data_IF_860590016354
#
_entry.id   IF_860590016354
#
_cell.length_a   1.000
_cell.length_b   1.000
_cell.length_c   1.000
_cell.angle_alpha   90.00
_cell.angle_beta   90.00
_cell.angle_gamma   90.00
#
_symmetry.space_group_name_H-M   'P 1'
#
loop_
_entity.id
_entity.type
_entity.pdbx_description
1 polymer ?
#
# COMPACT_ATOMS: atom_id res chain seq x y z
N UNK A 1 8.70 -45.35 10.74
CA UNK A 1 8.99 -44.70 9.27
C UNK A 1 9.32 -43.21 9.62
N UNK A 2 10.53 -42.66 9.27
CA UNK A 2 10.93 -41.53 8.77
C UNK A 2 9.69 -41.01 7.69
N UNK A 3 9.42 -40.23 8.28
CA UNK A 3 8.18 -39.18 7.18
C UNK A 3 9.31 -38.52 5.93
N UNK A 4 9.30 -38.93 4.78
CA UNK A 4 9.98 -38.39 3.37
C UNK A 4 9.34 -37.10 3.15
N UNK A 5 9.81 -36.02 3.82
CA UNK A 5 9.08 -34.53 3.74
C UNK A 5 9.79 -34.19 1.83
N UNK A 6 8.60 -33.78 0.98
CA UNK A 6 9.05 -34.07 -0.41
C UNK A 6 10.00 -32.82 -0.42
N UNK A 7 11.24 -33.16 -0.62
CA UNK A 7 11.97 -31.68 -1.25
C UNK A 7 11.28 -31.51 -2.48
N UNK A 8 10.80 -30.69 -2.47
CA UNK A 8 9.23 -29.33 -3.56
C UNK A 8 10.59 -28.50 -3.13
N UNK A 9 11.60 -28.18 -4.46
CA UNK A 9 12.07 -27.18 -4.89
C UNK A 9 11.41 -25.81 -4.64
N UNK A 10 12.03 -24.57 -4.30
CA UNK A 10 11.39 -23.36 -3.75
C UNK A 10 10.83 -22.80 -5.36
N UNK A 11 10.00 -21.96 -5.58
CA UNK A 11 10.09 -21.54 -6.67
C UNK A 11 10.99 -20.71 -7.15
N UNK A 12 11.26 -20.06 -8.23
CA UNK A 12 12.51 -18.96 -8.77
C UNK A 12 11.49 -17.76 -8.60
N UNK A 13 10.24 -17.71 -8.65
CA UNK A 13 9.68 -16.32 -8.44
C UNK A 13 8.59 -16.62 -7.69
N UNK A 14 7.79 -15.44 -6.75
CA UNK A 14 6.33 -15.49 -6.15
C UNK A 14 5.78 -14.20 -6.47
N UNK A 15 4.66 -14.18 -7.35
CA UNK A 15 4.37 -13.10 -7.41
C UNK A 15 3.04 -12.28 -7.08
N UNK A 16 2.96 -12.14 -5.86
CA UNK A 16 1.68 -11.84 -5.14
C UNK A 16 0.84 -10.60 -6.05
N UNK A 17 -0.46 -10.68 -6.60
CA UNK A 17 -1.64 -9.86 -6.68
C UNK A 17 -2.65 -9.27 -5.80
N UNK A 18 -2.18 -8.16 -4.59
CA UNK A 18 -3.27 -7.77 -3.84
C UNK A 18 -4.36 -6.57 -4.46
N UNK A 19 -5.44 -7.16 -4.57
CA UNK A 19 -6.71 -6.34 -5.13
C UNK A 19 -6.98 -5.43 -4.05
N UNK A 20 -7.58 -4.61 -4.44
CA UNK A 20 -8.44 -3.50 -3.46
C UNK A 20 -9.63 -3.44 -3.83
N UNK A 21 -10.74 -3.64 -2.68
CA UNK A 21 -12.14 -3.35 -2.48
C UNK A 21 -12.52 -4.55 -4.00
N UNK A 22 -12.05 -5.79 -3.99
CA UNK A 22 -12.47 -6.73 -5.09
C UNK A 22 -13.10 -7.77 -4.10
N UNK A 23 -14.55 -7.73 -4.71
CA UNK A 23 -15.20 -8.68 -3.66
C UNK A 23 -15.41 -10.34 -4.74
N UNK A 24 -15.74 -10.99 -3.52
CA UNK A 24 -15.65 -12.38 -4.38
C UNK A 24 -16.50 -12.51 -5.25
N UNK A 25 -17.44 -12.12 -5.49
CA UNK A 25 -18.55 -11.88 -6.89
C UNK A 25 -18.28 -11.18 -7.71
N UNK A 26 -16.71 -10.51 -7.80
CA UNK A 26 -16.42 -9.60 -9.24
C UNK A 26 -16.09 -10.51 -10.04
N UNK A 27 -15.70 -11.75 -9.85
CA UNK A 27 -14.78 -12.32 -10.96
C UNK A 27 -15.16 -13.60 -11.48
N UNK A 28 -15.37 -13.84 -12.72
CA UNK A 28 -15.41 -14.70 -13.56
C UNK A 28 -15.46 -16.04 -12.87
N UNK A 29 -14.49 -16.73 -12.55
CA UNK A 29 -14.28 -17.88 -12.08
C UNK A 29 -15.02 -18.43 -10.34
N UNK A 30 -15.35 -16.91 -9.89
CA UNK A 30 -16.40 -17.36 -8.89
C UNK A 30 -17.86 -16.68 -9.27
N UNK A 31 -18.19 -16.86 -10.51
CA UNK A 31 -19.22 -16.62 -11.03
C UNK A 31 -20.14 -15.14 -11.43
N UNK A 32 -19.15 -14.15 -11.27
CA UNK A 32 -19.67 -13.05 -11.86
C UNK A 32 -19.55 -12.90 -13.32
N UNK A 33 -20.84 -12.03 -13.57
CA UNK A 33 -21.46 -12.10 -15.43
C UNK A 33 -21.16 -10.84 -15.65
N UNK A 34 -21.08 -9.54 -15.06
CA UNK A 34 -21.06 -8.21 -15.48
C UNK A 34 -19.60 -7.51 -15.82
N UNK A 35 -18.69 -7.97 -15.35
CA UNK A 35 -17.07 -7.81 -16.17
C UNK A 35 -16.39 -9.12 -16.32
N UNK A 36 -15.95 -9.36 -17.52
CA UNK A 36 -15.38 -10.26 -17.78
C UNK A 36 -14.02 -10.34 -16.90
N UNK A 37 -13.58 -11.29 -16.41
CA UNK A 37 -11.74 -11.42 -15.81
C UNK A 37 -11.25 -12.45 -16.34
N UNK A 38 -10.87 -12.69 -18.02
CA UNK A 38 -10.69 -13.31 -18.81
C UNK A 38 -9.13 -14.27 -18.16
N UNK A 39 -8.29 -13.27 -17.76
CA UNK A 39 -7.04 -13.43 -17.12
C UNK A 39 -6.89 -14.22 -15.77
N UNK A 40 -7.87 -13.88 -14.77
CA UNK A 40 -7.93 -13.99 -13.42
C UNK A 40 -8.62 -15.79 -13.68
N UNK A 41 -9.29 -15.63 -14.73
CA UNK A 41 -10.37 -17.16 -14.98
C UNK A 41 -9.31 -18.21 -15.49
N UNK A 42 -8.71 -17.54 -16.01
CA UNK A 42 -7.10 -18.69 -16.73
C UNK A 42 -6.45 -18.88 -15.93
N UNK A 43 -5.85 -18.29 -14.79
CA UNK A 43 -5.53 -18.46 -13.10
C UNK A 43 -5.88 -19.61 -12.37
N UNK A 44 -6.97 -19.40 -12.25
CA UNK A 44 -7.87 -20.31 -11.94
C UNK A 44 -7.99 -21.43 -12.33
N UNK A 45 -8.46 -21.53 -13.22
CA UNK A 45 -8.33 -22.98 -14.16
C UNK A 45 -6.92 -23.75 -14.32
N UNK A 46 -5.97 -22.66 -14.13
CA UNK A 46 -4.57 -23.46 -14.14
C UNK A 46 -4.10 -23.95 -13.13
N UNK A 47 -4.22 -23.19 -11.76
CA UNK A 47 -3.79 -23.61 -10.57
C UNK A 47 -5.16 -24.16 -9.77
N UNK A 48 -4.89 -23.14 -8.43
CA UNK A 48 -5.50 -23.54 -7.25
C UNK A 48 -6.73 -22.38 -6.74
N UNK A 49 -7.87 -22.63 -6.55
CA UNK A 49 -9.17 -21.85 -6.61
C UNK A 49 -9.76 -22.25 -5.64
N UNK A 50 -9.63 -21.18 -4.29
CA UNK A 50 -10.10 -21.35 -2.88
C UNK A 50 -11.58 -20.95 -3.03
N UNK A 51 -12.26 -21.79 -2.33
CA UNK A 51 -13.87 -21.28 -2.42
C UNK A 51 -13.97 -21.01 -0.70
N UNK A 52 -13.15 -20.65 0.40
CA UNK A 52 -13.21 -20.43 1.76
C UNK A 52 -11.74 -19.61 1.91
N UNK A 53 -11.62 -18.67 1.45
CA UNK A 53 -10.37 -18.37 1.70
C UNK A 53 -10.98 -16.58 2.21
N UNK A 54 -10.47 -16.17 3.32
CA UNK A 54 -11.16 -14.54 3.74
C UNK A 54 -10.24 -13.53 4.11
N UNK A 55 -10.30 -12.55 3.71
CA UNK A 55 -9.13 -11.35 4.23
C UNK A 55 -9.31 -11.28 5.69
N UNK A 56 -8.32 -10.95 6.66
CA UNK A 56 -8.63 -10.98 7.76
C UNK A 56 -9.39 -9.75 8.05
N UNK A 57 -9.73 -8.68 7.41
CA UNK A 57 -10.26 -7.60 7.61
C UNK A 57 -11.25 -7.03 6.33
N UNK A 58 -12.70 -6.43 5.78
CA UNK A 58 -12.69 -5.42 5.29
C UNK A 58 -12.39 -4.19 5.05
N UNK A 59 -11.05 -3.78 5.30
CA UNK A 59 -10.68 -2.24 5.09
C UNK A 59 -8.97 -2.45 4.63
N UNK A 60 -8.52 -1.58 3.90
CA UNK A 60 -7.39 -1.40 3.55
C UNK A 60 -6.21 -1.60 4.84
N UNK A 61 -5.90 -0.58 5.38
CA UNK A 61 -4.64 -0.55 6.65
C UNK A 61 -4.82 -1.81 7.24
N UNK A 62 -6.26 -2.51 7.94
CA UNK A 62 -5.96 -3.57 8.88
C UNK A 62 -5.09 -5.02 8.60
N UNK A 63 -6.06 -4.68 7.03
CA UNK A 63 -5.57 -6.36 5.52
C UNK A 63 -4.27 -6.23 5.33
N UNK A 64 -4.01 -5.33 4.56
CA UNK A 64 -2.58 -4.71 4.94
C UNK A 64 -1.33 -5.28 5.92
N UNK A 65 -1.57 -4.53 7.05
CA UNK A 65 -1.20 -4.87 8.31
C UNK A 65 -0.92 -6.27 8.45
N UNK A 66 -1.90 -7.06 8.26
CA UNK A 66 -2.38 -8.47 9.19
C UNK A 66 -1.70 -9.62 7.81
N UNK A 67 -1.63 -8.78 6.55
CA UNK A 67 -0.54 -9.44 5.48
C UNK A 67 0.52 -9.48 5.28
N UNK A 68 1.42 -8.02 5.52
CA UNK A 68 2.61 -8.48 5.71
C UNK A 68 3.39 -9.04 7.42
N UNK A 69 2.38 -8.98 8.09
CA UNK A 69 3.36 -9.21 9.46
C UNK A 69 2.57 -10.77 10.05
N UNK A 70 1.62 -11.04 9.60
CA UNK A 70 1.13 -12.32 10.16
C UNK A 70 0.53 -12.00 11.14
N UNK A 71 0.15 -10.70 11.40
CA UNK A 71 -0.71 -10.36 12.87
C UNK A 71 -2.50 -10.18 12.82
N UNK A 72 -3.04 -10.64 13.57
CA UNK A 72 -4.46 -10.08 13.33
C UNK A 72 -4.58 -8.68 13.73
N UNK A 73 -4.79 -7.57 12.86
CA UNK A 73 -5.06 -6.40 13.28
C UNK A 73 -5.99 -5.49 14.79
N UNK A 74 -6.52 -6.34 15.02
CA UNK A 74 -7.40 -6.26 16.62
C UNK A 74 -6.35 -6.50 17.88
N UNK A 75 -5.21 -7.16 17.39
CA UNK A 75 -4.13 -7.68 18.27
C UNK A 75 -3.26 -6.25 18.70
N UNK A 76 -3.62 -5.37 17.76
CA UNK A 76 -2.35 -4.42 17.56
C UNK A 76 -3.42 -2.63 17.42
N UNK A 77 -3.55 -1.79 18.42
CA UNK A 77 -4.10 -0.28 18.65
C UNK A 77 -3.45 0.18 17.51
N UNK A 78 -4.07 1.17 16.68
CA UNK A 78 -3.78 1.66 15.48
C UNK A 78 -3.53 1.42 14.45
N UNK A 79 -4.58 0.59 13.99
CA UNK A 79 -4.50 -0.46 12.51
C UNK A 79 -5.58 -0.04 12.32
N UNK A 80 -6.58 0.94 12.28
CA UNK A 80 -7.44 1.80 11.46
C UNK A 80 -7.06 1.94 10.47
N UNK A 81 -7.98 2.43 9.81
CA UNK A 81 -7.62 3.03 8.56
C UNK A 81 -7.03 4.42 8.53
N UNK A 82 -6.13 4.49 7.98
CA UNK A 82 -4.28 5.76 8.23
C UNK A 82 -5.39 7.02 7.56
N UNK A 83 -4.28 7.55 7.61
CA UNK A 83 -4.91 9.24 6.49
C UNK A 83 -3.10 9.14 6.17
N UNK A 84 -3.24 10.31 4.65
CA UNK A 84 -2.11 10.01 4.11
C UNK A 84 -0.35 9.87 4.47
N UNK A 85 -0.36 11.04 5.50
CA UNK A 85 0.44 10.86 5.87
C UNK A 85 1.02 10.58 7.39
N UNK A 86 0.37 9.18 8.11
CA UNK A 86 0.49 8.63 9.17
C UNK A 86 1.84 7.93 9.20
N UNK A 87 2.41 8.01 10.02
CA UNK A 87 3.77 7.10 10.40
C UNK A 87 3.28 5.86 10.42
N UNK A 88 4.55 5.10 9.90
CA UNK A 88 4.99 3.62 9.69
C UNK A 88 4.30 3.33 11.23
N UNK A 89 3.04 2.19 10.83
CA UNK A 89 2.58 1.34 12.16
C UNK A 89 2.98 -0.09 11.74
N UNK A 90 4.04 -0.77 10.91
CA UNK A 90 4.35 -1.78 11.19
C UNK A 90 6.32 -1.83 11.56
N UNK A 91 6.21 -2.35 13.37
CA UNK A 91 7.27 -2.71 13.98
C UNK A 91 8.51 -2.93 12.95
N UNK A 92 9.42 -2.15 12.55
CA UNK A 92 10.81 -2.63 11.84
C UNK A 92 11.79 -3.72 12.50
N UNK A 93 11.72 -3.96 13.72
CA UNK A 93 12.23 -4.98 14.23
C UNK A 93 11.68 -6.14 14.24
N UNK A 94 10.77 -6.58 13.92
CA UNK A 94 9.88 -7.24 13.82
C UNK A 94 9.58 -8.52 12.55
N UNK A 95 9.51 -10.10 12.58
CA UNK A 95 9.66 -10.59 11.36
C UNK A 95 8.60 -9.97 10.27
N UNK A 96 8.42 -9.79 9.33
CA UNK A 96 7.75 -9.33 7.96
C UNK A 96 7.82 -10.66 7.13
N UNK A 97 6.36 -10.52 6.30
CA UNK A 97 6.76 -11.62 5.20
C UNK A 97 7.96 -11.13 4.04
N UNK A 98 8.04 -9.99 3.70
CA UNK A 98 9.66 -9.49 2.91
C UNK A 98 10.51 -9.74 3.48
N UNK A 99 11.21 -9.93 4.26
CA UNK A 99 11.94 -10.07 5.59
C UNK A 99 12.15 -11.80 5.80
N UNK A 100 11.28 -12.61 5.98
CA UNK A 100 11.00 -13.81 5.31
C UNK A 100 11.64 -14.39 4.25
N UNK A 101 11.12 -13.59 3.10
CA UNK A 101 11.09 -14.24 1.78
C UNK A 101 12.77 -13.83 1.82
N UNK A 102 13.09 -12.48 2.05
CA UNK A 102 14.87 -12.01 1.76
C UNK A 102 15.78 -12.99 2.75
N UNK A 103 15.14 -13.56 3.55
CA UNK A 103 16.34 -14.60 4.90
C UNK A 103 16.07 -15.47 4.07
N UNK A 104 15.25 -16.42 3.09
CA UNK A 104 15.38 -17.42 1.60
C UNK A 104 15.76 -17.05 0.92
N UNK A 105 16.63 -15.94 0.31
CA UNK A 105 17.59 -15.53 -0.49
C UNK A 105 16.81 -15.14 -1.82
N UNK A 106 15.14 -14.59 -1.47
CA UNK A 106 14.37 -13.41 -2.64
C UNK A 106 14.77 -12.10 -2.39
N UNK A 107 14.77 -11.58 -3.52
CA UNK A 107 14.73 -10.04 -3.63
C UNK A 107 13.43 -9.71 -4.18
N UNK A 108 13.02 -9.11 -3.29
CA UNK A 108 11.49 -8.49 -2.43
C UNK A 108 11.08 -6.69 -3.02
N UNK A 109 10.11 -7.03 -3.55
CA UNK A 109 9.66 -5.75 -4.03
C UNK A 109 7.95 -5.41 -4.12
N UNK A 110 7.95 -4.58 -3.21
CA UNK A 110 6.53 -3.66 -3.31
C UNK A 110 6.19 -2.33 -4.27
N UNK A 111 5.25 -2.87 -4.65
CA UNK A 111 4.42 -2.05 -5.86
C UNK A 111 2.76 -1.64 -5.60
N UNK A 112 2.59 -0.28 -5.92
CA UNK A 112 1.21 0.16 -5.57
C UNK A 112 0.89 0.45 -4.19
N UNK A 113 -0.43 0.40 -4.00
CA UNK A 113 -1.09 0.83 -2.78
C UNK A 113 -0.39 0.46 -1.65
N UNK A 114 0.56 1.52 -0.69
CA UNK A 114 1.04 0.93 0.41
C UNK A 114 0.05 1.51 1.64
N UNK A 115 -0.51 2.05 1.68
CA UNK A 115 -1.30 2.63 3.22
C UNK A 115 -1.13 2.11 4.74
N UNK A 116 0.11 1.89 5.06
CA UNK A 116 0.92 1.35 5.78
C UNK A 116 1.29 2.71 6.71
N UNK A 117 1.50 3.96 6.84
CA UNK A 117 2.40 4.94 7.30
C UNK A 117 3.69 4.57 6.35
N UNK A 118 4.35 5.89 6.80
CA UNK A 118 5.39 6.14 6.66
C UNK A 118 6.63 7.12 7.64
N UNK A 119 7.68 7.06 8.15
CA UNK A 119 8.68 7.99 8.70
C UNK A 119 8.39 7.54 10.58
N UNK A 120 8.56 7.87 11.08
CA UNK A 120 8.61 7.64 12.18
C UNK A 120 7.58 8.49 13.25
N UNK A 121 7.00 7.75 14.30
CA UNK A 121 5.73 8.39 15.12
C UNK A 121 6.22 9.14 15.78
N UNK A 122 5.22 10.49 15.88
CA UNK A 122 5.26 11.64 16.24
C UNK A 122 6.03 12.10 15.56
N UNK A 123 6.77 12.60 14.58
CA UNK A 123 7.48 13.48 13.26
C UNK A 123 6.70 13.37 12.48
N UNK A 124 6.42 15.02 12.26
CA UNK A 124 5.98 15.10 10.73
C UNK A 124 6.80 14.51 9.56
N UNK A 125 6.13 14.24 8.46
CA UNK A 125 7.02 13.78 7.54
C UNK A 125 7.45 14.94 6.21
N UNK A 126 8.71 15.12 6.21
CA UNK A 126 9.26 15.94 5.15
C UNK A 126 9.30 15.38 4.08
N UNK A 127 8.11 15.38 2.78
CA UNK A 127 8.22 14.93 1.89
C UNK A 127 9.03 15.56 0.42
N UNK A 128 9.50 16.57 1.15
CA UNK A 128 11.15 16.89 0.21
C UNK A 128 11.89 16.21 0.28
N UNK A 129 12.17 14.90 1.55
CA UNK A 129 13.39 14.64 1.36
C UNK A 129 13.41 12.83 1.70
N UNK A 130 14.28 12.42 1.84
CA UNK A 130 14.28 11.00 1.86
C UNK A 130 13.14 10.82 3.07
N UNK A 131 12.16 9.38 2.95
CA UNK A 131 11.49 9.20 4.66
C UNK A 131 12.17 7.89 4.59
N UNK A 132 12.21 7.54 5.93
CA UNK A 132 12.70 6.63 6.88
C UNK A 132 11.58 6.68 8.28
N UNK A 133 11.39 5.71 8.52
CA UNK A 133 11.16 4.07 7.75
C UNK A 133 9.77 4.15 6.50
N UNK A 134 10.48 3.19 5.93
CA UNK A 134 9.37 3.20 4.77
C UNK A 134 9.26 1.83 4.17
N UNK A 135 8.52 1.23 3.15
CA UNK A 135 8.71 -0.57 3.00
C UNK A 135 10.11 -0.98 2.99
N UNK A 136 11.05 -0.36 2.81
CA UNK A 136 12.51 -0.73 2.89
C UNK A 136 12.88 -1.14 4.06
N UNK A 137 12.59 -0.64 4.94
CA UNK A 137 12.94 -1.14 6.46
C UNK A 137 12.29 -2.64 6.93
N UNK A 138 10.98 -2.25 6.46
CA UNK A 138 10.34 -3.81 6.58
C UNK A 138 10.58 -4.91 6.03
N UNK A 139 11.80 -4.97 5.06
CA UNK A 139 12.37 -5.88 4.34
C UNK A 139 11.81 -6.06 2.93
N UNK A 140 11.40 -4.70 2.21
CA UNK A 140 11.73 -4.75 0.79
C UNK A 140 12.78 -4.26 0.68
N UNK A 141 13.70 -4.81 -0.87
CA UNK A 141 14.86 -4.62 -1.49
C UNK A 141 14.51 -2.83 -2.46
N UNK A 142 13.24 -2.71 -2.44
CA UNK A 142 12.15 -1.59 -3.70
C UNK A 142 11.46 -1.89 -3.83
N UNK A 143 11.02 -0.63 -3.60
CA UNK A 143 9.39 0.16 -3.40
C UNK A 143 9.18 0.98 -4.38
N UNK A 144 7.80 1.22 -4.99
CA UNK A 144 7.44 2.00 -5.88
C UNK A 144 6.04 1.98 -5.56
N UNK A 145 5.54 2.74 -4.67
CA UNK A 145 4.28 3.08 -4.31
C UNK A 145 3.48 4.30 -3.96
N UNK A 146 2.57 4.33 -4.01
CA UNK A 146 1.46 5.45 -3.22
C UNK A 146 1.56 5.15 -1.72
N UNK A 147 1.73 6.14 -0.98
CA UNK A 147 1.62 6.76 0.61
C UNK A 147 -0.06 6.05 1.07
N UNK A 148 -0.71 6.17 1.01
CA UNK A 148 -1.81 5.63 0.97
C UNK A 148 -2.68 5.11 -0.17
N UNK A 149 -4.09 6.59 -0.66
CA UNK A 149 -4.77 5.94 -1.59
C UNK A 149 -4.76 7.30 -2.46
N UNK A 150 -4.89 6.93 -3.62
CA UNK A 150 -5.28 8.15 -4.82
C UNK A 150 -6.49 9.64 -4.63
N UNK A 151 -6.95 9.28 -3.33
CA UNK A 151 -7.57 10.53 -2.82
C UNK A 151 -7.73 11.10 -0.92
N UNK A 152 -5.91 10.45 -0.91
CA UNK A 152 -5.47 11.18 0.45
C UNK A 152 -4.32 11.50 0.38
N UNK A 153 -3.97 12.75 1.02
CA UNK A 153 -2.64 13.65 0.82
C UNK A 153 -1.77 13.29 1.24
N UNK A 154 -0.40 13.22 0.96
CA UNK A 154 -0.35 14.03 -0.42
C UNK A 154 -0.31 12.56 -1.18
N UNK A 155 -0.93 13.03 -2.60
CA UNK A 155 -1.21 11.77 -3.93
C UNK A 155 0.72 12.02 -4.68
N UNK A 156 1.37 11.50 -4.11
CA UNK A 156 2.70 11.33 -4.65
C UNK A 156 3.18 9.80 -4.66
N UNK A 157 3.84 9.44 -5.85
CA UNK A 157 4.65 8.45 -5.99
C UNK A 157 5.86 8.13 -5.23
N UNK A 158 6.21 7.08 -4.40
CA UNK A 158 7.59 7.48 -3.72
C UNK A 158 8.27 6.10 -4.36
N UNK A 159 9.42 6.48 -4.47
CA UNK A 159 10.43 5.04 -4.88
C UNK A 159 11.70 5.11 -3.96
N UNK A 160 11.72 4.01 -3.23
CA UNK A 160 12.66 3.70 -2.12
C UNK A 160 12.96 4.99 -1.17
N UNK A 161 11.55 5.35 -0.77
CA UNK A 161 11.67 6.92 0.56
C UNK A 161 11.34 7.75 -0.21
N UNK A 162 11.85 7.79 -1.48
CA UNK A 162 11.71 8.96 -2.03
C UNK A 162 11.20 9.85 -2.85
N UNK A 163 10.28 10.92 -2.95
CA UNK A 163 9.16 11.56 -3.70
C UNK A 163 10.05 11.41 -4.96
N UNK A 164 9.30 10.53 -5.95
CA UNK A 164 9.51 10.64 -7.03
C UNK A 164 9.48 11.95 -7.87
N UNK A 165 10.62 12.15 -9.00
CA UNK A 165 10.68 13.72 -9.82
C UNK A 165 10.11 14.90 -8.83
N UNK A 166 10.72 14.88 -8.00
CA UNK A 166 10.31 16.29 -6.76
C UNK A 166 11.05 17.27 -7.57
N UNK A 167 10.05 18.49 -7.56
CA UNK A 167 10.59 19.53 -7.83
C UNK A 167 11.22 20.36 -7.14
N UNK A 168 12.42 20.76 -6.53
CA UNK A 168 12.95 21.63 -5.71
C UNK A 168 12.66 23.23 -5.58
N UNK A 169 11.67 23.30 -6.61
CA UNK A 169 11.53 24.84 -6.79
C UNK A 169 10.12 25.09 -6.94
N UNK A 170 9.39 23.80 -6.37
CA UNK A 170 7.96 23.66 -6.03
C UNK A 170 7.96 22.41 -5.01
N UNK A 171 7.93 22.76 -3.63
CA UNK A 171 8.16 21.75 -2.47
C UNK A 171 7.17 21.38 -2.44
N UNK A 172 6.64 19.97 -1.51
CA UNK A 172 5.87 19.61 -1.34
C UNK A 172 5.16 19.85 -0.33
N UNK A 173 3.81 20.83 -0.03
CA UNK A 173 3.34 21.32 1.02
C UNK A 173 2.04 20.48 1.78
N UNK A 174 2.09 19.76 2.75
CA UNK A 174 0.79 18.98 3.28
C UNK A 174 0.20 19.58 4.06
N UNK A 175 -1.45 20.35 3.87
CA UNK A 175 -2.29 20.58 5.29
C UNK A 175 -3.53 20.24 4.90
N UNK A 176 -4.05 19.90 5.95
CA UNK A 176 -5.34 19.76 6.39
C UNK A 176 -6.11 21.09 6.80
N UNK A 177 -5.73 22.07 6.43
CA UNK A 177 -6.67 23.59 6.90
C UNK A 177 -6.91 23.65 5.56
N UNK A 178 -8.49 24.16 5.20
CA UNK A 178 -8.56 24.18 3.83
C UNK A 178 -8.55 25.64 2.89
N UNK A 179 -7.08 26.30 3.66
CA UNK A 179 -6.94 27.52 3.11
C UNK A 179 -5.84 27.73 2.54
N UNK A 180 -5.43 27.56 1.14
CA UNK A 180 -4.22 27.82 0.36
C UNK A 180 -4.25 29.09 -0.06
N UNK A 181 -3.14 29.72 0.15
CA UNK A 181 -3.54 31.19 -0.40
C UNK A 181 -3.83 31.37 -1.62
N UNK A 182 -4.67 32.32 -1.88
CA UNK A 182 -5.32 32.07 -3.35
C UNK A 182 -6.48 31.30 -3.60
N UNK A 183 -6.61 30.41 -2.64
CA UNK A 183 -7.84 29.62 -3.31
C UNK A 183 -9.04 30.01 -2.63
N UNK A 184 -10.15 29.81 -3.12
CA UNK A 184 -11.87 29.89 -2.54
C UNK A 184 -11.68 29.43 -0.96
N UNK A 185 -11.97 29.89 -0.35
CA UNK A 185 -12.36 29.36 0.58
C UNK A 185 -13.66 28.00 0.95
N UNK A 186 -13.11 26.72 0.93
CA UNK A 186 -13.81 25.91 0.37
C UNK A 186 -14.65 25.35 1.53
N UNK A 187 -14.82 26.00 2.93
CA UNK A 187 -16.26 25.33 3.51
C UNK A 187 -17.69 24.32 3.10
N UNK A 188 -17.70 24.92 1.63
CA UNK A 188 -18.98 24.17 1.47
C UNK A 188 -18.81 23.32 0.17
N UNK A 189 -17.20 22.99 -0.56
CA UNK A 189 -17.08 22.47 -1.89
C UNK A 189 -16.04 20.91 -1.19
N UNK A 190 -16.93 20.11 -1.37
CA UNK A 190 -16.17 18.68 -0.91
C UNK A 190 -15.39 18.38 -1.99
N UNK A 191 -15.89 18.55 -3.11
CA UNK A 191 -14.89 18.34 -4.56
C UNK A 191 -13.67 19.17 -4.77
N UNK A 192 -13.56 20.66 -4.32
CA UNK A 192 -12.45 21.18 -4.16
C UNK A 192 -11.68 20.91 -2.71
N UNK A 193 -12.24 20.28 -1.79
CA UNK A 193 -11.24 19.74 -0.95
C UNK A 193 -10.22 18.77 -1.26
N UNK A 194 -10.79 17.67 -2.56
CA UNK A 194 -9.98 16.42 -3.01
C UNK A 194 -8.81 17.42 -3.41
N UNK A 195 -8.84 18.59 -4.04
CA UNK A 195 -7.62 19.29 -5.10
C UNK A 195 -6.84 20.47 -4.21
N UNK A 196 -7.28 20.39 -3.07
CA UNK A 196 -6.51 21.47 -1.98
C UNK A 196 -5.89 20.86 -1.22
N UNK A 197 -5.29 19.30 -1.04
CA UNK A 197 -4.95 18.71 -0.06
C UNK A 197 -3.50 18.40 -0.10
N UNK A 198 -3.10 18.79 -0.81
CA UNK A 198 -1.30 18.72 -1.01
C UNK A 198 -1.21 19.89 -2.36
N UNK A 199 -0.30 20.82 -1.76
CA UNK A 199 0.26 22.11 -2.51
C UNK A 199 1.82 21.98 -3.14
N UNK A 200 2.11 22.63 -4.28
CA UNK A 200 3.34 21.93 -4.73
C UNK A 200 3.56 20.99 -5.74
N UNK A 201 4.38 20.74 -6.25
CA UNK A 201 4.67 19.56 -6.68
C UNK A 201 3.48 19.10 -8.38
N UNK A 202 3.49 19.85 -8.94
CA UNK A 202 2.17 19.36 -10.34
C UNK A 202 2.01 17.87 -10.73
N UNK A 203 2.97 17.24 -10.02
CA UNK A 203 2.77 15.47 -10.34
C UNK A 203 2.05 14.81 -9.09
N UNK A 204 1.66 15.44 -7.81
CA UNK A 204 1.42 15.00 -6.66
C UNK A 204 -0.18 15.16 -7.33
N UNK A 205 -0.68 15.71 -8.42
CA UNK A 205 -2.14 15.64 -8.83
C UNK A 205 -2.34 14.53 -9.51
N UNK A 206 -1.58 14.64 -10.43
CA UNK A 206 -1.48 14.21 -11.85
C UNK A 206 -0.91 12.42 -11.64
N UNK A 207 -0.07 11.87 -10.81
CA UNK A 207 0.27 11.05 -10.13
C UNK A 207 -0.86 10.57 -9.66
N UNK A 208 -1.85 10.63 -9.00
CA UNK A 208 -3.23 10.50 -8.59
C UNK A 208 -4.10 9.36 -9.40
N UNK A 209 -4.03 9.94 -10.51
CA UNK A 209 -4.58 8.96 -11.41
C UNK A 209 -4.36 8.25 -12.64
#
# INVERSE_FOLDING_TARGET
PAAVTPTVKPPKAIVMIYADDLGYGDVGCYGAKGIPTPAIDKLAEQGCRFTDAYSTTSVCTPSRYALFTGEYPWRKEGTGILPGDAALIIDTKKPTLPKMLQSHGYKTYMIGKWHLGLGEKGKKIDWNKHISPSPNEIGFDESFIFAATGDRVPCVILENGNVRNLDPNDPIEVSYKHNFPGLPNGKDNKDQLKLMWSHGHNQAIINGI
#
